data_IF_917982171804
#
_entry.id   IF_917982171804
#
_cell.length_a   1.000
_cell.length_b   1.000
_cell.length_c   1.000
_cell.angle_alpha   90.00
_cell.angle_beta   90.00
_cell.angle_gamma   90.00
#
_symmetry.space_group_name_H-M   'P 1'
#
loop_
_entity.id
_entity.type
_entity.pdbx_description
1 polymer ?
#
# COMPACT_ATOMS: atom_id res chain seq x y z
N UNK A 1 -10.62 -21.26 -34.79
CA UNK A 1 -10.31 -19.51 -34.75
C UNK A 1 -9.59 -18.86 -34.57
N UNK A 2 -8.60 -18.10 -34.30
CA UNK A 2 -7.71 -17.21 -33.78
C UNK A 2 -8.03 -15.80 -33.90
N UNK A 3 -9.34 -15.15 -32.73
CA UNK A 3 -10.20 -13.89 -32.80
C UNK A 3 -8.87 -13.27 -32.83
N UNK A 4 -8.54 -12.54 -33.83
CA UNK A 4 -7.83 -11.24 -33.76
C UNK A 4 -8.05 -10.37 -32.85
N UNK A 5 -7.61 -10.29 -31.86
CA UNK A 5 -7.88 -9.12 -30.63
C UNK A 5 -7.40 -7.85 -31.21
N UNK A 6 -8.42 -7.17 -32.09
CA UNK A 6 -8.51 -5.31 -32.09
C UNK A 6 -8.18 -5.01 -30.91
N UNK A 7 -7.03 -3.87 -30.76
CA UNK A 7 -6.60 -3.55 -29.88
C UNK A 7 -7.04 -2.05 -29.28
N UNK A 8 -7.36 -1.84 -28.28
CA UNK A 8 -8.20 -0.69 -28.21
C UNK A 8 -7.29 0.34 -28.56
N UNK A 9 -7.82 1.81 -28.94
CA UNK A 9 -7.05 3.00 -28.81
C UNK A 9 -7.02 3.75 -27.36
N UNK A 10 -5.62 4.37 -26.90
CA UNK A 10 -5.29 4.93 -26.12
C UNK A 10 -6.94 5.65 -25.36
N UNK A 11 -7.12 6.51 -25.83
CA UNK A 11 -8.51 7.62 -26.23
C UNK A 11 -9.95 6.37 -25.56
N UNK A 12 -9.96 4.99 -25.75
CA UNK A 12 -10.65 4.47 -25.64
C UNK A 12 -10.40 3.66 -23.86
N UNK A 13 -8.93 3.30 -23.72
CA UNK A 13 -8.90 2.83 -22.65
C UNK A 13 -9.42 4.21 -21.84
N UNK A 14 -8.41 5.70 -21.66
CA UNK A 14 -8.45 6.63 -20.88
C UNK A 14 -9.98 6.83 -20.95
N UNK A 15 -10.94 7.01 -21.81
CA UNK A 15 -12.56 6.97 -21.51
C UNK A 15 -12.81 5.99 -20.46
N UNK A 16 -12.52 4.33 -20.53
CA UNK A 16 -12.99 3.22 -20.05
C UNK A 16 -12.73 3.36 -18.33
N UNK A 17 -11.17 4.22 -18.30
CA UNK A 17 -10.73 4.29 -16.76
C UNK A 17 -11.31 5.55 -16.06
N UNK A 18 -12.40 6.41 -16.72
CA UNK A 18 -13.04 7.32 -16.19
C UNK A 18 -14.63 6.75 -15.66
N UNK A 19 -14.71 5.25 -16.43
CA UNK A 19 -16.48 4.86 -15.89
C UNK A 19 -16.76 4.68 -14.62
N UNK A 20 -17.99 4.77 -14.13
CA UNK A 20 -18.63 4.86 -12.71
C UNK A 20 -18.57 3.36 -12.22
N UNK A 21 -18.03 2.08 -13.66
CA UNK A 21 -18.33 0.69 -13.25
C UNK A 21 -16.89 0.41 -13.13
N UNK A 22 -17.01 -0.39 -11.61
CA UNK A 22 -15.21 -0.96 -11.60
C UNK A 22 -14.92 -1.86 -12.85
N UNK A 23 -15.75 -2.70 -13.13
CA UNK A 23 -15.76 -3.54 -14.40
C UNK A 23 -15.18 -3.32 -15.55
N UNK A 24 -15.43 -1.83 -15.65
CA UNK A 24 -15.20 -1.47 -17.02
C UNK A 24 -14.02 -0.33 -16.88
N UNK A 25 -13.53 -0.01 -16.00
CA UNK A 25 -12.11 0.32 -15.55
C UNK A 25 -10.80 -0.88 -15.30
N UNK A 26 -11.41 -1.88 -14.82
CA UNK A 26 -10.81 -3.04 -14.38
C UNK A 26 -10.35 -3.75 -16.26
N UNK A 27 -11.69 -3.76 -16.92
CA UNK A 27 -11.29 -3.98 -18.51
C UNK A 27 -10.53 -3.23 -19.42
N UNK A 28 -10.49 -1.77 -19.15
CA UNK A 28 -9.46 -0.35 -19.72
C UNK A 28 -7.64 -1.11 -19.43
N UNK A 29 -7.50 -1.41 -17.42
CA UNK A 29 -6.48 -1.90 -17.44
C UNK A 29 -6.03 -3.14 -17.52
N UNK A 30 -6.93 -3.91 -17.95
CA UNK A 30 -6.55 -5.41 -18.71
C UNK A 30 -6.10 -5.11 -20.20
N UNK A 31 -6.64 -4.13 -20.61
CA UNK A 31 -6.73 -4.08 -22.10
C UNK A 31 -5.16 -3.36 -22.56
N UNK A 32 -4.26 -3.02 -21.08
CA UNK A 32 -2.91 -2.01 -21.23
C UNK A 32 -2.15 -3.44 -21.04
N UNK A 33 -2.29 -4.72 -20.70
CA UNK A 33 -1.25 -5.87 -20.40
C UNK A 33 -0.40 -6.08 -21.56
N UNK A 34 0.55 -6.00 -21.87
CA UNK A 34 1.20 -6.68 -22.86
C UNK A 34 1.18 -4.92 -23.91
N UNK A 35 1.32 -4.41 -23.50
CA UNK A 35 1.54 -3.24 -24.62
C UNK A 35 2.18 -1.79 -23.99
N UNK A 36 3.04 -1.36 -24.76
CA UNK A 36 3.25 0.12 -24.62
C UNK A 36 2.37 0.74 -24.37
N UNK A 37 2.45 1.10 -23.20
CA UNK A 37 0.70 2.31 -23.07
C UNK A 37 1.83 3.89 -21.96
N UNK A 38 1.24 4.99 -21.86
CA UNK A 38 1.54 5.99 -20.45
C UNK A 38 1.97 5.12 -19.61
N UNK A 39 3.09 5.10 -18.69
CA UNK A 39 2.95 4.96 -17.02
C UNK A 39 1.67 5.76 -16.56
N UNK A 40 1.53 7.16 -16.68
CA UNK A 40 0.66 7.81 -16.00
C UNK A 40 -0.65 6.91 -16.49
N UNK A 41 -0.98 6.40 -17.47
CA UNK A 41 -2.51 5.64 -17.50
C UNK A 41 -2.57 4.56 -16.69
N UNK A 42 -0.92 3.84 -16.48
CA UNK A 42 -1.19 2.40 -15.56
C UNK A 42 -1.21 2.85 -13.92
N UNK A 43 -0.40 4.18 -13.76
CA UNK A 43 -0.85 5.06 -12.53
C UNK A 43 -2.15 5.26 -12.14
N UNK A 44 -2.80 5.39 -13.35
CA UNK A 44 -4.19 6.07 -12.78
C UNK A 44 -5.22 4.88 -12.24
N UNK A 45 -4.80 3.91 -12.92
CA UNK A 45 -5.24 2.37 -12.39
C UNK A 45 -4.85 1.86 -11.02
N UNK A 46 -3.39 2.22 -10.83
CA UNK A 46 -2.43 2.09 -9.71
C UNK A 46 -3.33 2.61 -8.65
N UNK A 47 -4.41 3.66 -8.39
CA UNK A 47 -4.68 4.23 -7.92
C UNK A 47 -6.55 4.32 -7.59
N UNK A 48 -7.25 3.54 -8.36
CA UNK A 48 -7.81 3.13 -8.40
C UNK A 48 -8.97 2.96 -7.42
N UNK A 49 -10.21 3.16 -6.48
CA UNK A 49 -10.16 3.08 -5.76
C UNK A 49 -10.86 1.44 -5.64
N UNK A 50 -11.52 0.64 -6.43
CA UNK A 50 -11.58 -0.56 -6.35
C UNK A 50 -10.48 -1.42 -6.31
N UNK A 51 -10.05 -2.67 -6.16
CA UNK A 51 -9.32 -3.58 -5.50
C UNK A 51 -8.51 -4.52 -7.27
N UNK A 52 -9.96 -4.68 -7.35
CA UNK A 52 -9.83 -5.49 -9.20
C UNK A 52 -8.91 -4.87 -10.17
N UNK A 53 -9.13 -3.62 -9.97
CA UNK A 53 -9.10 -1.91 -10.85
C UNK A 53 -7.14 -2.26 -11.22
N UNK A 54 -6.80 -1.74 -9.52
CA UNK A 54 -5.58 -2.07 -8.95
C UNK A 54 -4.93 -3.30 -9.50
N UNK A 55 -5.41 -4.43 -8.75
CA UNK A 55 -4.52 -5.84 -9.81
C UNK A 55 -4.24 -5.56 -10.77
N UNK A 56 -5.40 -5.39 -11.66
CA UNK A 56 -5.15 -5.34 -13.25
C UNK A 56 -4.09 -4.28 -13.55
N UNK A 57 -4.08 -2.94 -12.91
CA UNK A 57 -2.84 -1.89 -13.18
C UNK A 57 -1.42 -2.98 -13.12
N UNK A 58 -1.11 -3.21 -11.60
CA UNK A 58 -0.15 -4.36 -11.80
C UNK A 58 0.15 -5.40 -11.95
N UNK A 59 -0.46 -5.94 -12.55
CA UNK A 59 -0.36 -7.34 -13.67
C UNK A 59 -0.19 -6.45 -15.14
N UNK A 60 -0.36 -5.07 -15.57
CA UNK A 60 -0.03 -4.21 -16.81
C UNK A 60 1.66 -4.08 -16.66
N UNK A 61 2.20 -3.06 -15.29
CA UNK A 61 3.14 -3.11 -14.96
C UNK A 61 3.88 -4.10 -15.39
N UNK A 62 3.79 -5.41 -14.43
CA UNK A 62 4.31 -6.49 -14.72
C UNK A 62 4.84 -6.91 -16.02
N UNK A 63 3.43 -6.99 -16.29
CA UNK A 63 3.17 -7.90 -18.51
C UNK A 63 4.31 -6.99 -18.91
N UNK A 64 4.55 -5.71 -18.74
CA UNK A 64 5.02 -4.66 -20.08
C UNK A 64 6.77 -4.04 -19.78
N UNK A 65 7.09 -4.99 -18.29
CA UNK A 65 7.82 -4.81 -17.83
C UNK A 65 8.81 -3.54 -16.92
N UNK A 66 7.55 -2.79 -16.58
CA UNK A 66 7.73 -1.59 -16.17
C UNK A 66 8.12 -2.03 -14.33
N UNK A 67 8.99 -1.68 -14.08
CA UNK A 67 9.13 -1.71 -12.32
C UNK A 67 7.58 -0.82 -12.01
N UNK A 68 7.04 -1.94 -10.52
CA UNK A 68 5.83 -1.10 -10.12
C UNK A 68 6.14 -0.09 -9.48
N UNK A 69 5.40 1.52 -9.75
CA UNK A 69 5.47 2.47 -9.48
C UNK A 69 5.74 2.70 -7.59
N UNK A 70 6.15 2.98 -6.78
CA UNK A 70 5.89 3.76 -5.42
C UNK A 70 4.78 4.26 -5.63
N UNK A 71 3.71 3.82 -4.61
CA UNK A 71 2.01 4.78 -4.20
C UNK A 71 1.87 4.60 -3.18
N UNK A 72 1.73 5.81 -2.74
CA UNK A 72 1.72 6.54 -1.81
C UNK A 72 0.06 7.44 -1.70
N UNK A 73 -1.11 6.80 -0.88
CA UNK A 73 -2.04 6.94 -0.68
C UNK A 73 -2.27 8.64 0.28
N UNK A 74 -1.70 8.91 1.22
CA UNK A 74 -1.10 9.95 1.86
C UNK A 74 0.52 9.94 1.77
N UNK A 75 1.00 11.31 2.05
CA UNK A 75 2.31 11.36 2.54
C UNK A 75 2.40 11.03 4.19
N UNK A 76 2.87 10.01 4.81
CA UNK A 76 2.99 10.08 6.08
C UNK A 76 3.80 11.62 6.45
N UNK A 77 3.35 11.99 7.66
CA UNK A 77 4.28 12.64 8.82
C UNK A 77 6.15 11.83 9.06
N UNK A 78 7.16 12.57 9.07
CA UNK A 78 8.05 12.12 9.58
C UNK A 78 8.32 10.87 10.56
N UNK A 79 7.47 10.81 11.68
CA UNK A 79 7.43 10.12 12.46
C UNK A 79 5.86 9.33 12.75
N UNK A 80 5.72 8.34 12.68
CA UNK A 80 4.66 7.40 12.20
C UNK A 80 4.40 6.69 13.84
N UNK A 81 3.64 6.40 13.98
CA UNK A 81 3.25 5.38 15.23
C UNK A 81 2.42 4.15 15.51
N UNK A 82 3.24 2.86 15.63
CA UNK A 82 2.20 1.88 15.83
C UNK A 82 2.03 1.37 17.33
N UNK A 83 0.14 1.19 17.54
CA UNK A 83 0.38 0.54 18.67
C UNK A 83 0.49 -0.74 19.13
N UNK A 84 1.26 -1.42 19.57
CA UNK A 84 1.77 -2.79 20.32
C UNK A 84 1.28 -3.28 21.55
N UNK A 85 1.30 -4.35 21.95
CA UNK A 85 0.88 -5.10 23.15
C UNK A 85 1.21 -4.17 24.49
N UNK A 86 0.08 -3.89 25.28
CA UNK A 86 0.67 -3.62 26.83
C UNK A 86 0.84 -2.11 26.59
N UNK A 87 -0.04 -1.69 25.43
CA UNK A 87 0.19 0.18 25.65
C UNK A 87 1.81 0.71 25.48
N UNK A 88 2.28 -0.09 24.19
CA UNK A 88 3.64 -0.06 24.21
C UNK A 88 3.74 0.75 23.07
N UNK A 89 4.13 2.09 22.69
CA UNK A 89 3.91 2.55 21.16
C UNK A 89 5.51 2.39 20.28
N UNK A 90 5.21 2.18 19.29
CA UNK A 90 6.81 1.89 18.65
C UNK A 90 6.49 3.46 17.25
N UNK A 91 7.43 3.93 17.66
CA UNK A 91 7.95 5.07 16.67
C UNK A 91 8.65 4.28 15.57
N UNK A 92 8.27 5.11 14.02
CA UNK A 92 8.83 4.89 13.22
C UNK A 92 8.89 5.78 11.93
N UNK A 93 9.81 5.78 10.88
CA UNK A 93 9.92 6.35 10.02
C UNK A 93 9.45 5.75 8.53
N UNK A 94 9.19 6.26 7.90
CA UNK A 94 8.56 5.60 6.22
C UNK A 94 9.32 6.26 5.17
N UNK A 95 10.09 4.92 5.01
CA UNK A 95 11.13 5.45 3.82
C UNK A 95 10.40 5.32 2.26
N UNK A 96 10.62 6.24 1.39
CA UNK A 96 10.53 7.24 0.06
C UNK A 96 10.03 6.08 -0.73
N UNK A 97 10.78 4.89 -0.43
CA UNK A 97 10.69 3.45 -1.66
C UNK A 97 9.60 2.78 -1.07
N UNK A 98 8.74 2.91 0.19
CA UNK A 98 7.96 2.05 0.52
C UNK A 98 6.02 2.48 -0.35
N UNK A 99 5.63 1.52 -0.27
CA UNK A 99 4.08 1.46 -0.44
C UNK A 99 3.65 2.21 0.90
N UNK A 100 2.86 2.98 0.76
CA UNK A 100 1.78 3.73 1.52
C UNK A 100 -0.01 3.15 1.00
N UNK A 101 -0.57 3.08 2.14
CA UNK A 101 -1.83 2.86 1.57
C UNK A 101 -2.36 3.41 3.51
N UNK A 102 -4.07 4.05 3.13
CA UNK A 102 -4.51 4.46 4.08
C UNK A 102 -5.03 6.17 3.84
N UNK A 103 -5.53 6.77 4.86
CA UNK A 103 -6.22 8.01 4.89
C UNK A 103 -5.52 8.85 6.18
N UNK A 104 -5.25 9.65 6.04
CA UNK A 104 -5.15 10.91 7.49
C UNK A 104 -6.20 10.82 8.43
N UNK A 105 -6.23 10.57 9.63
CA UNK A 105 -7.46 10.48 10.75
C UNK A 105 -7.27 8.47 10.48
N UNK A 106 -7.19 7.72 10.29
CA UNK A 106 -7.38 6.65 9.97
C UNK A 106 -5.89 5.81 10.18
N UNK A 107 -5.82 4.22 10.57
CA UNK A 107 -5.40 3.34 10.10
C UNK A 107 -4.44 3.69 9.08
N UNK A 108 -3.69 3.17 8.59
CA UNK A 108 -2.64 3.10 7.52
C UNK A 108 -1.80 1.94 7.80
N UNK A 109 -0.97 1.22 6.23
CA UNK A 109 0.02 0.82 6.05
C UNK A 109 1.00 0.98 5.35
N UNK A 110 2.05 0.18 5.52
CA UNK A 110 3.36 0.71 4.55
C UNK A 110 3.55 -0.88 3.98
N UNK A 111 4.56 -0.76 2.87
CA UNK A 111 5.55 -2.20 2.75
C UNK A 111 6.66 -2.06 3.20
N UNK A 112 7.56 -0.83 3.94
CA UNK A 112 8.50 -0.81 5.36
C UNK A 112 8.51 -0.21 5.89
N UNK A 113 8.83 0.31 6.68
CA UNK A 113 9.07 1.04 7.90
C UNK A 113 10.68 0.90 8.88
N UNK A 114 11.63 2.15 9.66
CA UNK A 114 12.40 2.17 10.05
C UNK A 114 12.24 2.41 11.48
N UNK A 115 12.52 1.42 12.29
CA UNK A 115 11.66 1.60 13.53
C UNK A 115 13.26 2.90 14.51
N UNK A 116 12.25 3.83 15.11
CA UNK A 116 13.60 4.74 15.81
C UNK A 116 13.37 5.00 17.16
N UNK A 117 11.81 4.94 17.80
CA UNK A 117 12.06 4.88 19.07
C UNK A 117 11.25 3.96 19.48
N UNK A 118 11.19 3.35 21.13
CA UNK A 118 10.06 2.71 21.69
C UNK A 118 9.27 3.64 22.96
N UNK A 119 8.07 3.59 22.98
CA UNK A 119 7.29 4.36 24.14
C UNK A 119 6.63 3.10 24.77
N UNK A 120 7.45 3.55 26.19
CA UNK A 120 6.91 2.10 26.90
C UNK A 120 7.75 0.89 27.08
N UNK A 121 7.29 -0.10 27.99
CA UNK A 121 8.05 -0.91 28.18
C UNK A 121 7.32 -2.48 28.01
N UNK A 122 7.17 -3.72 27.78
CA UNK A 122 6.64 -5.08 27.95
C UNK A 122 7.83 -5.94 28.81
N UNK A 123 6.99 -5.78 29.70
CA UNK A 123 7.72 -7.01 30.91
C UNK A 123 9.09 -6.56 31.68
N UNK A 124 9.38 -4.82 31.46
CA UNK A 124 10.48 -3.85 31.53
C UNK A 124 11.61 -3.98 30.70
N UNK A 125 11.11 -4.95 29.11
CA UNK A 125 12.05 -4.69 28.24
C UNK A 125 11.50 -3.16 27.25
N UNK A 126 12.25 -2.77 26.58
CA UNK A 126 11.68 -1.72 25.47
C UNK A 126 11.68 -2.48 24.26
N UNK A 127 10.73 -3.19 24.52
CA UNK A 127 10.14 -3.73 22.89
C UNK A 127 8.66 -3.67 22.65
N UNK A 128 8.58 -3.49 21.13
CA UNK A 128 7.10 -3.65 20.74
C UNK A 128 6.42 -4.97 19.89
N UNK A 129 5.68 -5.25 20.99
CA UNK A 129 5.23 -6.88 19.98
C UNK A 129 3.52 -6.07 19.15
N UNK A 130 3.72 -6.79 18.32
CA UNK A 130 2.50 -7.03 17.24
C UNK A 130 1.30 -6.85 18.20
N UNK A 131 0.49 -6.67 18.14
CA UNK A 131 -1.21 -7.16 18.68
C UNK A 131 -2.22 -8.32 17.75
N UNK A 132 -1.59 -7.62 16.10
CA UNK A 132 -2.50 -9.05 15.42
C UNK A 132 -1.97 -10.34 15.87
N UNK A 133 -0.53 -10.50 15.42
CA UNK A 133 0.24 -12.24 15.66
C UNK A 133 0.39 -12.66 16.95
N UNK A 134 1.07 -11.48 17.85
CA UNK A 134 1.33 -11.79 19.15
C UNK A 134 2.91 -11.99 18.58
N UNK A 135 3.60 -11.83 17.65
CA UNK A 135 4.46 -12.68 17.56
C UNK A 135 5.53 -11.98 17.27
N UNK A 136 5.53 -11.29 16.05
CA UNK A 136 6.75 -10.22 15.06
C UNK A 136 6.55 -9.22 16.45
N UNK A 137 7.72 -8.95 16.60
CA UNK A 137 8.77 -7.93 17.62
C UNK A 137 9.44 -6.99 17.23
N UNK A 138 9.48 -5.76 17.35
CA UNK A 138 10.08 -4.44 16.76
C UNK A 138 10.94 -4.11 18.36
N UNK A 139 12.17 -3.96 17.56
CA UNK A 139 13.76 -2.96 18.26
C UNK A 139 14.01 -2.04 18.01
N UNK A 140 14.02 -0.57 18.08
CA UNK A 140 15.64 0.49 17.72
C UNK A 140 15.99 0.10 17.28
N UNK A 141 16.39 1.04 15.54
CA UNK A 141 17.29 0.17 14.28
C UNK A 141 16.49 -0.94 13.58
N UNK A 142 15.52 -1.38 13.95
CA UNK A 142 14.58 -2.39 12.76
C UNK A 142 14.67 -1.83 11.71
N UNK A 143 15.13 -2.57 10.66
CA UNK A 143 13.71 -2.33 9.39
C UNK A 143 13.05 -3.15 8.83
N UNK A 144 11.89 -2.97 8.97
CA UNK A 144 10.93 -4.13 8.44
C UNK A 144 10.75 -3.80 7.02
N UNK A 145 10.22 -4.95 6.37
CA UNK A 145 9.97 -5.34 5.07
C UNK A 145 9.17 -6.35 5.18
N UNK A 146 8.02 -5.96 4.36
CA UNK A 146 6.77 -6.44 4.28
C UNK A 146 6.99 -6.82 2.36
N UNK A 147 7.43 -8.09 2.44
CA UNK A 147 7.53 -9.13 1.14
C UNK A 147 6.39 -8.89 0.30
N UNK A 148 5.34 -9.20 0.85
CA UNK A 148 3.88 -9.74 0.40
C UNK A 148 2.79 -8.56 0.90
N UNK A 149 3.06 -7.45 0.61
CA UNK A 149 2.79 -5.79 0.98
C UNK A 149 1.27 -6.60 -0.11
N UNK A 150 0.14 -6.68 0.44
CA UNK A 150 -1.21 -6.29 -0.34
C UNK A 150 -1.26 -4.75 -0.56
N UNK A 151 -1.57 -4.77 -1.60
CA UNK A 151 -2.08 -3.43 -2.56
C UNK A 151 -3.52 -2.65 -2.82
N UNK A 152 -4.56 -4.17 -1.86
CA UNK A 152 -6.16 -3.43 -1.70
C UNK A 152 -6.19 -2.24 -0.72
N UNK A 153 -7.23 -1.97 -0.37
CA UNK A 153 -8.03 -0.92 0.49
C UNK A 153 -8.53 -1.48 1.40
N UNK A 154 -8.12 -2.52 1.71
CA UNK A 154 -8.16 -3.44 3.22
C UNK A 154 -7.26 -2.89 4.52
N UNK A 155 -7.75 -1.91 5.27
CA UNK A 155 -6.69 -1.75 6.25
C UNK A 155 -6.27 -2.31 7.24
N UNK A 156 -6.93 -3.92 7.19
CA UNK A 156 -6.42 -5.35 8.21
C UNK A 156 -5.73 -6.15 7.33
N UNK A 157 -5.16 -5.63 5.55
CA UNK A 157 -4.21 -6.60 5.38
C UNK A 157 -2.78 -6.73 5.61
N UNK A 158 -2.08 -7.47 4.97
CA UNK A 158 -0.69 -7.40 5.27
C UNK A 158 0.52 -6.38 4.82
N UNK A 159 1.06 -5.65 6.38
CA UNK A 159 1.15 -4.62 6.31
C UNK A 159 2.16 -3.88 7.23
N UNK A 160 2.91 -2.99 7.89
CA UNK A 160 3.49 -2.45 8.77
C UNK A 160 2.31 -1.62 9.33
N UNK A 161 1.24 -1.48 10.14
CA UNK A 161 -0.28 -0.79 10.29
C UNK A 161 0.69 -0.08 11.12
N UNK A 162 0.04 1.29 11.02
CA UNK A 162 0.50 2.64 11.59
C UNK A 162 -0.36 3.86 11.82
N UNK A 163 -0.30 4.88 12.35
CA UNK A 163 -1.24 5.71 12.97
C UNK A 163 -0.35 6.98 12.25
N UNK A 164 -0.73 8.05 11.92
CA UNK A 164 0.13 9.47 11.55
C UNK A 164 0.39 10.41 13.20
N UNK A 165 -1.09 10.36 13.78
CA UNK A 165 -0.42 10.95 15.23
C UNK A 165 -0.06 9.54 16.58
N UNK A 166 0.02 10.36 17.42
CA UNK A 166 0.52 9.68 18.86
C UNK A 166 -0.87 9.33 19.41
N UNK A 167 -1.59 10.70 19.34
CA UNK A 167 -2.84 10.48 19.81
C UNK A 167 -3.92 9.28 19.41
N UNK A 168 -3.92 8.88 17.75
CA UNK A 168 -4.43 8.53 17.23
C UNK A 168 -4.17 6.93 17.92
N UNK A 169 -2.72 6.37 17.62
CA UNK A 169 -1.87 5.32 18.30
C UNK A 169 -2.84 4.88 19.75
N UNK A 170 -2.91 5.93 20.39
CA UNK A 170 -3.11 5.72 21.85
C UNK A 170 -5.00 4.92 22.15
N UNK A 171 -5.41 6.39 21.22
CA UNK A 171 -6.52 5.34 21.28
C UNK A 171 -7.49 4.36 20.78
N UNK A 172 -6.38 3.92 19.76
CA UNK A 172 -6.77 2.54 19.22
C UNK A 172 -6.82 1.34 20.29
#
# INVERSE_FOLDING_TARGET
>A
MTKVRKQLSLETIEAGLKDSDCDVRQAAMNACQGRDVPLTVIEAGLKDSDCDVRQAAMNACVKNGYPIPVIRTIEPPETVYKKCVGDVIVCATIPETAQVRGKKGSKCRASAAHITEIIGTFGGESVGISVWDKKTTYFVGDDVLIEDYDMSEDECSQGFHFFCTIEEAKKY
#
